data_IF_051867519401
#
_entry.id   IF_051867519401
#
_cell.length_a   1.000
_cell.length_b   1.000
_cell.length_c   1.000
_cell.angle_alpha   90.00
_cell.angle_beta   90.00
_cell.angle_gamma   90.00
#
_symmetry.space_group_name_H-M   'P 1'
#
loop_
_entity.id
_entity.type
_entity.pdbx_description
1 polymer ?
#
# COMPACT_ATOMS: atom_id res chain seq x y z
N UNK A 1 5.36 18.16 -11.20
CA UNK A 1 6.41 17.19 -10.81
C UNK A 1 5.72 16.16 -9.17
N UNK A 2 5.29 15.10 -9.05
CA UNK A 2 5.67 14.84 -7.26
C UNK A 2 6.59 14.75 -6.67
N UNK A 3 6.45 15.48 -5.14
CA UNK A 3 7.66 15.60 -4.34
C UNK A 3 8.16 14.18 -3.76
N UNK A 4 9.72 14.20 -3.61
CA UNK A 4 10.62 13.56 -3.65
C UNK A 4 10.09 12.63 -2.41
N UNK A 5 9.32 11.49 -1.64
CA UNK A 5 9.14 10.96 -0.81
C UNK A 5 10.43 10.22 -0.60
N UNK A 6 11.00 10.36 1.09
CA UNK A 6 11.74 9.29 1.51
C UNK A 6 10.86 7.93 1.93
N UNK A 7 11.81 6.24 1.55
CA UNK A 7 11.66 5.56 2.07
C UNK A 7 11.14 5.30 3.41
N UNK A 8 10.76 4.52 4.22
CA UNK A 8 10.63 4.38 5.22
C UNK A 8 10.03 2.52 5.41
N UNK A 9 10.29 2.23 6.62
CA UNK A 9 10.12 0.32 6.92
C UNK A 9 8.48 0.50 6.63
N UNK A 10 8.13 -0.58 6.50
CA UNK A 10 6.53 -1.02 6.59
C UNK A 10 5.70 -0.60 8.42
N UNK A 11 6.86 -1.57 8.91
CA UNK A 11 6.75 -1.22 10.68
C UNK A 11 6.62 0.18 10.97
N UNK A 12 7.01 1.37 10.26
CA UNK A 12 6.58 2.51 10.73
C UNK A 12 5.30 3.46 10.26
N UNK A 13 4.54 2.29 9.34
CA UNK A 13 3.47 3.14 8.56
C UNK A 13 2.36 3.62 9.42
N UNK A 14 2.23 3.02 10.86
CA UNK A 14 1.03 3.63 11.64
C UNK A 14 1.63 4.97 11.87
N UNK A 15 2.46 4.84 12.56
CA UNK A 15 3.61 6.73 12.88
C UNK A 15 3.05 7.42 11.85
N UNK A 16 3.79 7.12 10.78
CA UNK A 16 3.72 8.24 9.35
C UNK A 16 2.39 8.87 8.70
N UNK A 17 1.43 7.96 8.80
CA UNK A 17 0.04 8.41 8.57
C UNK A 17 -0.28 9.30 9.66
N UNK A 18 0.05 9.36 10.83
CA UNK A 18 -0.27 10.19 11.79
C UNK A 18 0.78 12.01 11.79
N UNK A 19 1.96 11.78 10.66
CA UNK A 19 2.82 12.70 10.37
C UNK A 19 2.34 13.12 8.88
N UNK A 20 2.63 14.95 9.06
CA UNK A 20 2.74 15.54 7.97
C UNK A 20 3.97 16.99 7.76
N UNK A 21 4.57 17.21 6.44
CA UNK A 21 5.70 18.39 6.41
C UNK A 21 4.68 19.14 6.47
N UNK A 22 5.85 20.37 7.36
CA UNK A 22 5.61 21.64 7.05
C UNK A 22 6.24 22.57 7.52
N UNK A 23 6.79 23.28 6.28
CA UNK A 23 7.75 23.91 6.09
C UNK A 23 9.33 23.19 6.84
N UNK A 24 9.60 22.04 5.74
CA UNK A 24 10.00 20.91 5.64
C UNK A 24 10.90 20.20 7.07
N UNK A 25 9.44 20.14 7.26
CA UNK A 25 9.78 19.63 9.41
C UNK A 25 8.52 18.56 9.41
N UNK A 26 9.21 17.77 9.86
CA UNK A 26 7.27 16.87 10.33
C UNK A 26 6.76 17.17 11.74
N UNK A 27 5.42 17.41 11.17
CA UNK A 27 4.44 17.10 12.15
C UNK A 27 3.52 16.77 12.23
N UNK A 28 3.10 16.16 13.53
CA UNK A 28 1.77 15.71 14.08
C UNK A 28 0.35 16.52 12.85
N UNK A 29 -0.37 15.29 12.36
CA UNK A 29 -1.53 15.89 12.13
C UNK A 29 -2.72 16.05 13.13
N UNK A 30 -3.91 16.97 13.09
CA UNK A 30 -4.69 16.99 14.04
C UNK A 30 -5.68 15.65 14.19
N UNK A 31 -6.06 15.65 15.31
CA UNK A 31 -6.98 14.63 15.45
C UNK A 31 -6.12 13.23 16.38
N UNK A 32 -7.48 12.79 16.76
CA UNK A 32 -7.30 11.24 17.25
C UNK A 32 -5.72 10.99 16.79
N UNK A 33 -5.12 9.38 17.39
CA UNK A 33 -4.75 8.61 16.94
C UNK A 33 -5.58 7.37 16.26
N UNK A 34 -5.11 7.26 14.63
CA UNK A 34 -5.67 6.04 14.19
C UNK A 34 -4.93 4.67 14.18
N UNK A 35 -5.38 3.85 14.89
CA UNK A 35 -5.10 2.46 14.62
C UNK A 35 -5.32 1.94 13.66
N UNK A 36 -4.66 1.43 12.45
CA UNK A 36 -4.63 1.02 11.30
C UNK A 36 -4.86 -0.17 11.17
N UNK A 37 -4.54 -1.02 12.08
CA UNK A 37 -5.00 -2.86 12.90
C UNK A 37 -6.27 -3.24 12.53
N UNK A 38 -6.83 -2.01 13.26
CA UNK A 38 -8.23 -2.21 13.77
C UNK A 38 -9.58 -2.04 12.93
N UNK A 39 -8.87 -1.14 11.56
CA UNK A 39 -9.86 -0.89 10.67
C UNK A 39 -9.78 -1.37 9.73
N UNK A 40 -10.81 -2.18 9.11
CA UNK A 40 -11.33 -3.05 7.82
C UNK A 40 -10.90 -3.15 6.69
N UNK A 41 -10.16 -4.11 6.39
CA UNK A 41 -9.06 -4.58 5.32
C UNK A 41 -9.82 -4.91 3.86
N UNK A 42 -9.17 -4.42 3.01
CA UNK A 42 -9.96 -4.41 1.58
C UNK A 42 -8.80 -4.94 0.83
N UNK A 43 -8.94 -5.28 -0.43
CA UNK A 43 -8.23 -6.18 -1.55
C UNK A 43 -8.92 -5.21 -2.82
N UNK A 44 -7.54 -5.13 -3.49
CA UNK A 44 -8.02 -4.11 -4.52
C UNK A 44 -7.28 -4.77 -5.97
N UNK A 45 -7.47 -5.60 -7.40
CA UNK A 45 -6.84 -6.12 -8.37
C UNK A 45 -6.43 -4.97 -8.50
N UNK A 46 -4.89 -4.93 -9.25
CA UNK A 46 -4.48 -3.84 -10.59
C UNK A 46 -3.40 -4.53 -11.25
N UNK A 47 -3.39 -3.98 -12.37
CA UNK A 47 -2.21 -4.78 -13.30
C UNK A 47 -0.94 -3.86 -13.18
N UNK A 48 0.14 -4.69 -13.30
CA UNK A 48 1.04 -4.27 -13.61
C UNK A 48 2.27 -4.73 -14.42
N UNK A 49 2.60 -3.51 -15.83
CA UNK A 49 3.19 -4.17 -16.84
C UNK A 49 4.93 -4.21 -16.31
N UNK A 50 5.28 -3.85 -15.30
CA UNK A 50 6.65 -3.58 -15.01
C UNK A 50 6.65 -4.57 -13.64
N UNK A 51 5.76 -5.71 -13.11
CA UNK A 51 6.08 -6.40 -12.17
C UNK A 51 6.89 -6.32 -11.07
N UNK A 52 7.16 -5.65 -9.97
CA UNK A 52 8.67 -5.94 -9.18
C UNK A 52 9.23 -7.00 -9.00
N UNK A 53 8.73 -8.04 -9.30
CA UNK A 53 9.38 -9.17 -9.20
C UNK A 53 10.60 -10.28 -10.67
N UNK A 54 10.14 -9.76 -11.94
CA UNK A 54 10.41 -10.12 -12.84
C UNK A 54 11.31 -8.82 -14.11
N UNK A 55 12.07 -7.76 -12.91
CA UNK A 55 13.06 -7.08 -13.74
C UNK A 55 12.13 -6.18 -15.10
N UNK A 56 13.30 -5.05 -15.85
CA UNK A 56 13.28 -4.82 -16.65
C UNK A 56 12.51 -5.99 -17.95
N UNK A 57 11.62 -5.86 -18.81
CA UNK A 57 11.56 -6.85 -20.26
C UNK A 57 12.67 -6.37 -20.93
N UNK A 58 12.86 -8.16 -21.51
CA UNK A 58 14.31 -8.66 -21.82
C UNK A 58 13.78 -8.59 -23.24
N UNK A 59 12.62 -8.20 -24.01
CA UNK A 59 12.93 -7.85 -25.61
C UNK A 59 11.84 -6.59 -26.10
N UNK A 60 12.38 -6.20 -26.81
CA UNK A 60 11.28 -5.01 -27.35
C UNK A 60 10.43 -5.64 -27.95
N UNK A 61 9.11 -4.75 -27.62
CA UNK A 61 7.50 -4.96 -28.55
C UNK A 61 6.55 -5.60 -28.04
N UNK A 62 6.79 -6.39 -26.43
CA UNK A 62 5.71 -7.30 -25.94
C UNK A 62 5.61 -6.56 -24.88
N UNK A 63 4.65 -6.06 -24.42
CA UNK A 63 4.44 -5.19 -22.69
C UNK A 63 3.46 -6.36 -22.26
N UNK A 64 3.82 -7.40 -21.32
CA UNK A 64 3.20 -8.07 -20.50
C UNK A 64 2.97 -7.44 -19.09
N UNK A 65 1.56 -7.37 -18.81
CA UNK A 65 1.11 -6.93 -17.56
C UNK A 65 0.32 -8.47 -15.98
N UNK A 66 0.93 -8.33 -15.71
CA UNK A 66 0.00 -9.35 -14.60
C UNK A 66 -0.73 -8.46 -13.27
N UNK A 67 -1.32 -9.27 -13.23
CA UNK A 67 -2.42 -8.91 -11.89
C UNK A 67 -1.72 -8.97 -10.35
N UNK A 68 -1.84 -7.70 -9.62
CA UNK A 68 -1.48 -7.58 -8.50
C UNK A 68 -1.77 -7.34 -7.73
N UNK A 69 -2.73 -7.91 -6.92
CA UNK A 69 -3.52 -7.86 -5.58
C UNK A 69 -2.65 -6.54 -4.71
N UNK A 70 -3.25 -5.56 -4.32
CA UNK A 70 -3.08 -4.46 -3.58
C UNK A 70 -3.97 -4.77 -1.79
N UNK A 71 -3.29 -4.61 -0.97
CA UNK A 71 -4.21 -4.94 0.43
C UNK A 71 -4.43 -2.93 0.98
N UNK A 72 -5.43 -2.96 1.33
CA UNK A 72 -5.92 -1.53 1.88
C UNK A 72 -6.12 -1.83 3.28
N UNK A 73 -5.96 -0.54 4.23
CA UNK A 73 -7.18 -0.30 5.33
C UNK A 73 -7.95 0.62 5.32
N UNK A 74 -9.07 0.62 5.37
CA UNK A 74 -9.87 1.99 5.27
C UNK A 74 -10.82 2.21 6.79
N UNK A 75 -10.38 3.24 6.90
CA UNK A 75 -11.16 3.62 8.51
C UNK A 75 -11.83 4.49 8.42
N UNK A 76 -12.68 4.67 9.53
CA UNK A 76 -14.24 5.54 9.49
C UNK A 76 -13.76 6.96 9.70
N UNK A 77 -12.44 7.54 9.74
CA UNK A 77 -12.44 8.82 9.62
C UNK A 77 -11.69 9.12 8.45
N UNK A 78 -11.96 8.73 7.58
CA UNK A 78 -11.02 8.78 5.92
C UNK A 78 -10.28 8.55 6.02
N UNK A 79 -9.60 8.31 6.77
CA UNK A 79 -7.58 7.71 6.52
C UNK A 79 -7.76 6.41 6.06
N UNK A 80 -7.04 6.19 4.26
CA UNK A 80 -6.76 5.04 3.61
C UNK A 80 -5.69 4.82 3.51
N UNK A 81 -4.99 3.57 3.51
CA UNK A 81 -3.32 3.01 3.54
C UNK A 81 -3.26 1.60 2.92
N UNK A 82 -2.71 1.79 2.41
CA UNK A 82 -2.03 0.52 1.50
C UNK A 82 -0.88 0.02 2.37
N UNK A 83 -1.56 -1.14 2.67
CA UNK A 83 -0.87 -2.02 3.93
C UNK A 83 -0.21 -3.09 3.56
N UNK A 84 -0.15 -3.59 2.64
CA UNK A 84 0.35 -4.74 1.56
C UNK A 84 1.59 -4.85 2.69
N UNK A 85 2.57 -4.25 2.82
CA UNK A 85 3.91 -4.69 3.36
C UNK A 85 3.82 -4.62 4.45
N UNK A 86 2.88 -4.24 5.30
CA UNK A 86 2.97 -4.51 7.14
C UNK A 86 2.20 -5.73 7.26
N UNK A 87 1.03 -6.11 6.31
CA UNK A 87 -0.04 -7.24 7.11
C UNK A 87 0.55 -8.55 6.14
N UNK A 88 1.47 -8.30 5.76
CA UNK A 88 2.68 -9.54 5.74
C UNK A 88 2.30 -11.09 4.80
N UNK A 89 1.80 -11.93 6.12
CA UNK A 89 1.15 -13.60 6.07
C UNK A 89 -0.08 -13.09 5.51
N UNK A 90 -1.15 -12.05 5.66
CA UNK A 90 -2.46 -11.97 5.76
C UNK A 90 -2.31 -11.77 3.78
N UNK A 91 -1.70 -11.66 3.26
CA UNK A 91 -1.22 -10.91 1.86
C UNK A 91 -1.77 -12.24 1.16
N UNK A 92 -0.94 -13.27 1.69
CA UNK A 92 -1.87 -14.70 0.94
C UNK A 92 -2.80 -14.96 1.01
N UNK A 93 -3.99 -15.04 2.31
CA UNK A 93 -5.30 -15.36 2.38
C UNK A 93 -5.97 -14.54 1.13
N UNK A 94 -5.32 -13.13 1.41
CA UNK A 94 -6.58 -11.79 0.76
C UNK A 94 -6.60 -12.35 -0.33
N UNK A 95 -4.96 -12.54 -1.41
CA UNK A 95 -4.81 -13.07 -2.82
C UNK A 95 -5.61 -14.34 -2.93
N UNK A 96 -5.47 -15.74 -2.09
CA UNK A 96 -6.47 -17.07 -2.55
C UNK A 96 -7.93 -16.58 -2.39
N UNK A 97 -8.45 -15.68 -1.54
CA UNK A 97 -9.67 -15.36 -1.62
C UNK A 97 -10.06 -14.99 -2.94
N UNK A 98 -9.56 -13.60 -3.35
CA UNK A 98 -9.46 -12.79 -5.00
C UNK A 98 -9.31 -13.79 -6.26
N UNK A 99 -8.77 -14.33 -5.62
CA UNK A 99 -8.18 -16.04 -7.06
C UNK A 99 -8.99 -16.18 -7.14
N UNK A 100 -10.67 -16.60 -6.31
CA UNK A 100 -11.10 -17.56 -5.66
C UNK A 100 -12.63 -16.87 -6.25
N UNK A 101 -12.72 -15.64 -6.61
CA UNK A 101 -13.78 -15.09 -6.55
C UNK A 101 -14.88 -15.21 -5.85
N UNK A 102 -14.51 -15.07 -4.45
CA UNK A 102 -15.33 -15.08 -3.33
C UNK A 102 -15.54 -14.32 -2.42
#
# INVERSE_FOLDING_TARGET
MAPPVTPFPAASLPIHIHTTTHGFKPKARKGPPTDLLSCPLFAMQQFSCNPPRKGVPEAPGVVRCESVVRIFRRCANGVSAETTALEGHKYKDVVLRESKGL
#
